data_IF_126893480180
#
_entry.id   IF_126893480180
#
_cell.length_a   1.000
_cell.length_b   1.000
_cell.length_c   1.000
_cell.angle_alpha   90.00
_cell.angle_beta   90.00
_cell.angle_gamma   90.00
#
_symmetry.space_group_name_H-M   'P 1'
#
loop_
_entity.id
_entity.type
_entity.pdbx_description
1 polymer ?
#
# COMPACT_ATOMS: atom_id res chain seq x y z
N UNK A 1 -55.42 7.24 48.93
CA UNK A 1 -54.29 6.27 48.10
C UNK A 1 -54.26 6.30 46.68
N UNK A 2 -52.82 7.07 46.28
CA UNK A 2 -52.33 7.56 45.33
C UNK A 2 -51.54 6.16 44.72
N UNK A 3 -51.94 5.85 43.49
CA UNK A 3 -50.85 4.94 42.64
C UNK A 3 -50.02 5.44 42.08
N UNK A 4 -49.08 5.12 42.28
CA UNK A 4 -47.74 5.96 41.17
C UNK A 4 -47.40 4.97 40.41
N UNK A 5 -47.95 5.48 39.18
CA UNK A 5 -47.35 4.99 38.34
C UNK A 5 -45.52 4.70 37.91
N UNK A 6 -44.90 3.98 38.09
CA UNK A 6 -43.33 3.42 36.93
C UNK A 6 -43.27 3.98 36.47
N UNK A 7 -43.27 4.89 35.34
CA UNK A 7 -43.09 4.91 34.07
C UNK A 7 -41.62 4.28 33.55
N UNK A 8 -41.53 2.83 33.45
CA UNK A 8 -39.56 2.41 32.72
C UNK A 8 -39.80 2.99 31.40
N UNK A 9 -39.12 4.30 31.28
CA UNK A 9 -38.69 4.51 30.04
C UNK A 9 -37.52 3.71 29.30
N UNK A 10 -37.57 2.84 28.90
CA UNK A 10 -36.53 2.16 27.91
C UNK A 10 -36.31 3.06 27.31
N UNK A 11 -34.81 3.65 27.54
CA UNK A 11 -33.81 4.64 26.54
C UNK A 11 -32.52 3.34 25.87
N UNK A 12 -33.35 3.38 24.76
CA UNK A 12 -32.80 1.94 23.67
C UNK A 12 -31.60 3.25 23.17
N UNK A 13 -30.37 3.05 23.83
CA UNK A 13 -28.96 3.59 23.31
C UNK A 13 -28.86 2.36 22.40
N UNK A 14 -29.15 3.95 20.68
CA UNK A 14 -28.71 3.31 19.45
C UNK A 14 -27.05 3.57 19.78
N UNK A 15 -26.42 2.74 20.11
CA UNK A 15 -24.97 2.87 19.48
C UNK A 15 -24.97 2.74 18.20
N UNK A 16 -25.12 4.20 17.45
CA UNK A 16 -24.29 4.36 16.18
C UNK A 16 -22.97 4.29 15.92
N UNK A 17 -22.82 2.36 15.67
CA UNK A 17 -21.37 2.66 15.12
C UNK A 17 -20.87 3.03 13.83
N UNK A 18 -20.50 4.81 14.15
CA UNK A 18 -20.13 5.49 12.92
C UNK A 18 -19.04 4.45 12.38
N UNK A 19 -19.12 3.76 11.36
CA UNK A 19 -17.78 3.48 10.71
C UNK A 19 -17.79 4.23 9.78
N UNK A 20 -16.39 5.02 10.58
CA UNK A 20 -16.21 6.14 9.71
C UNK A 20 -14.99 5.38 8.93
N UNK A 21 -15.75 5.72 7.92
CA UNK A 21 -15.03 5.15 6.64
C UNK A 21 -13.70 5.19 6.78
N UNK A 22 -12.60 4.26 6.36
CA UNK A 22 -11.31 3.94 5.96
C UNK A 22 -11.18 4.91 4.92
N UNK A 23 -11.02 6.06 5.31
CA UNK A 23 -9.97 7.38 4.23
C UNK A 23 -8.99 6.65 3.94
N UNK A 24 -9.34 5.98 2.28
CA UNK A 24 -8.29 6.01 1.98
C UNK A 24 -7.06 6.56 1.63
N UNK A 25 -5.73 5.97 2.13
CA UNK A 25 -4.53 6.97 2.05
C UNK A 25 -4.25 7.00 0.45
N UNK A 26 -5.11 7.88 -0.42
CA UNK A 26 -5.07 8.43 -1.75
C UNK A 26 -3.65 9.35 -1.58
N UNK A 27 -2.38 8.88 -1.56
CA UNK A 27 -1.43 10.10 -2.21
C UNK A 27 -1.90 10.47 -3.53
N UNK A 28 -2.89 10.98 -3.31
CA UNK A 28 -2.73 12.22 -4.90
C UNK A 28 -2.37 13.06 -5.49
N UNK A 29 -1.10 11.89 -5.81
CA UNK A 29 -0.28 12.77 -6.74
C UNK A 29 -0.70 12.96 -8.06
N UNK A 30 -0.42 14.22 -8.29
CA UNK A 30 -0.88 14.86 -9.73
C UNK A 30 0.49 13.81 -10.88
N UNK A 31 0.78 12.53 -10.64
CA UNK A 31 1.60 11.69 -11.08
C UNK A 31 0.18 10.83 -12.05
N UNK A 32 1.03 10.77 -12.94
CA UNK A 32 0.33 10.28 -14.64
C UNK A 32 0.53 8.48 -14.05
N UNK A 33 1.11 7.86 -12.76
CA UNK A 33 1.34 6.33 -12.67
C UNK A 33 1.26 6.44 -11.09
N UNK A 34 0.72 5.66 -10.84
CA UNK A 34 0.28 5.39 -9.55
C UNK A 34 0.57 3.79 -9.05
N UNK A 35 1.09 4.04 -7.78
CA UNK A 35 1.19 2.60 -7.46
C UNK A 35 0.75 2.60 -5.76
N UNK A 36 0.14 1.62 -5.48
CA UNK A 36 -1.05 1.24 -3.90
C UNK A 36 -0.59 -0.20 -3.96
N UNK A 37 -0.88 -0.58 -2.38
CA UNK A 37 -0.41 -1.80 -2.31
C UNK A 37 -2.29 -2.50 -1.78
N UNK A 38 -2.56 -3.62 -2.37
CA UNK A 38 -3.47 -4.20 -2.61
C UNK A 38 -3.87 -6.03 -1.90
N UNK A 39 -5.27 -5.58 -0.33
CA UNK A 39 -5.17 -4.20 0.67
C UNK A 39 -4.23 -3.50 0.92
N UNK A 40 -4.26 -2.49 1.48
CA UNK A 40 -3.27 -1.81 2.38
C UNK A 40 -3.19 -1.82 3.95
N UNK A 41 -4.01 -2.69 4.16
CA UNK A 41 -3.52 -3.66 5.58
C UNK A 41 -3.50 -5.11 5.53
N UNK A 42 -2.41 -5.53 6.00
CA UNK A 42 -1.71 -7.04 6.34
C UNK A 42 -1.58 -7.97 7.01
N UNK A 43 -1.64 -8.94 7.72
CA UNK A 43 -1.48 -9.32 8.91
C UNK A 43 0.20 -9.23 8.92
N UNK A 44 1.11 -9.94 9.46
CA UNK A 44 2.25 -9.78 9.69
C UNK A 44 2.84 -11.47 8.95
N UNK A 45 2.34 -11.94 9.37
CA UNK A 45 2.32 -13.29 8.51
C UNK A 45 1.92 -13.57 7.22
N UNK A 46 1.68 -12.33 6.30
CA UNK A 46 1.41 -12.51 4.75
C UNK A 46 3.29 -12.87 4.26
N UNK A 47 3.30 -13.17 3.86
CA UNK A 47 4.50 -13.30 2.50
C UNK A 47 5.14 -12.73 1.54
N UNK A 48 3.81 -11.90 1.76
CA UNK A 48 3.98 -11.30 -0.10
C UNK A 48 3.21 -9.78 0.41
N UNK A 49 2.88 -8.85 -0.64
CA UNK A 49 1.92 -7.83 -0.74
C UNK A 49 2.02 -7.98 -2.50
N UNK A 50 0.81 -7.24 -2.34
CA UNK A 50 0.38 -7.52 -4.00
C UNK A 50 0.66 -5.20 -4.51
N UNK A 51 1.21 -5.01 -5.34
CA UNK A 51 1.34 -3.45 -5.52
C UNK A 51 0.68 -3.75 -7.15
N UNK A 52 -0.12 -2.64 -7.00
CA UNK A 52 -1.53 -2.38 -8.27
C UNK A 52 -0.87 -1.17 -8.80
N UNK A 53 0.05 -1.18 -10.23
CA UNK A 53 0.05 -0.27 -10.54
C UNK A 53 -0.32 0.25 -11.91
N UNK A 54 -0.72 1.77 -11.83
CA UNK A 54 -1.87 2.04 -12.75
C UNK A 54 -0.88 3.16 -13.57
N UNK A 55 -0.69 2.72 -14.92
CA UNK A 55 -0.16 4.18 -15.78
C UNK A 55 -1.13 4.41 -16.54
N UNK A 56 -1.81 6.10 -15.94
CA UNK A 56 -2.26 7.14 -16.24
C UNK A 56 -2.02 7.83 -17.71
N UNK A 57 -0.60 7.52 -18.31
CA UNK A 57 0.43 8.43 -19.01
C UNK A 57 -0.27 8.06 -20.47
N UNK A 58 0.25 9.05 -21.26
CA UNK A 58 0.01 8.47 -22.51
C UNK A 58 1.38 7.73 -23.13
N UNK A 59 1.67 6.83 -22.65
CA UNK A 59 3.64 6.27 -22.96
C UNK A 59 3.19 5.07 -22.05
N UNK A 60 3.66 4.10 -22.52
CA UNK A 60 4.21 2.57 -22.17
C UNK A 60 4.98 3.02 -21.05
N UNK A 61 4.88 2.22 -19.81
CA UNK A 61 5.92 2.21 -18.95
C UNK A 61 6.43 0.55 -18.91
N UNK A 62 7.70 0.53 -18.52
CA UNK A 62 8.22 -1.17 -18.14
C UNK A 62 8.69 -0.84 -16.61
N UNK A 63 8.50 -1.88 -15.53
CA UNK A 63 9.67 -1.89 -14.38
C UNK A 63 10.02 -3.33 -13.96
N UNK A 64 11.28 -3.38 -13.77
CA UNK A 64 12.22 -4.31 -13.40
C UNK A 64 11.05 -5.72 -11.85
N UNK A 65 11.58 -6.38 -11.86
CA UNK A 65 11.41 -7.58 -10.76
C UNK A 65 11.75 -6.82 -9.34
N UNK A 66 13.03 -6.09 -9.15
CA UNK A 66 13.74 -5.30 -8.05
C UNK A 66 12.62 -3.86 -7.87
N UNK A 67 12.69 -4.54 -6.50
CA UNK A 67 11.40 -3.21 -5.39
C UNK A 67 12.70 -3.06 -3.66
N UNK A 68 12.47 -1.95 -3.21
CA UNK A 68 13.21 -1.69 -1.41
C UNK A 68 11.65 -2.01 -0.80
N UNK A 69 12.19 -2.04 0.30
CA UNK A 69 10.85 -1.63 1.30
C UNK A 69 11.42 -0.44 2.37
N UNK A 70 10.51 0.42 2.77
CA UNK A 70 11.43 1.41 4.11
C UNK A 70 9.99 1.17 5.35
N UNK A 71 11.12 1.30 6.55
CA UNK A 71 10.03 1.02 7.61
C UNK A 71 9.74 2.64 8.30
N UNK A 72 8.44 2.99 8.53
CA UNK A 72 8.41 4.35 9.09
C UNK A 72 8.85 4.06 10.44
N UNK A 73 9.77 4.39 11.31
CA UNK A 73 10.05 4.92 12.91
C UNK A 73 10.95 6.44 12.70
N UNK A 74 10.83 6.66 13.98
CA UNK A 74 11.55 8.27 14.51
C UNK A 74 10.81 8.64 13.30
N UNK A 75 9.93 9.18 13.20
CA UNK A 75 9.12 10.21 12.65
C UNK A 75 9.63 10.01 10.88
N UNK A 76 10.61 9.41 10.21
CA UNK A 76 10.81 8.86 8.74
C UNK A 76 10.97 7.61 8.11
N UNK A 77 11.08 7.59 7.21
CA UNK A 77 11.86 6.50 6.54
C UNK A 77 12.71 5.78 6.64
N UNK A 78 13.18 4.46 6.89
CA UNK A 78 14.38 3.95 6.97
C UNK A 78 14.42 2.92 6.19
N UNK A 79 15.34 2.41 5.40
CA UNK A 79 15.50 1.30 4.43
C UNK A 79 15.65 -0.14 5.01
N UNK A 80 14.74 -0.98 4.35
CA UNK A 80 15.02 -2.49 4.89
C UNK A 80 16.44 -2.47 4.31
N UNK A 81 17.30 -3.42 4.86
CA UNK A 81 18.49 -4.03 4.09
C UNK A 81 18.15 -5.56 4.42
N UNK A 82 17.96 -5.92 3.03
CA UNK A 82 17.96 -7.63 2.71
C UNK A 82 19.58 -8.17 2.77
N UNK A 83 20.28 -7.51 2.41
CA UNK A 83 21.58 -7.80 2.51
C UNK A 83 21.68 -8.30 0.74
N UNK A 84 22.66 -8.67 0.53
CA UNK A 84 23.01 -8.97 -1.45
C UNK A 84 21.35 -10.36 -1.41
N UNK A 85 20.87 -9.32 -2.54
CA UNK A 85 19.92 -10.23 -2.81
C UNK A 85 20.19 -10.34 -4.62
N UNK A 86 19.88 -11.68 -4.87
CA UNK A 86 19.59 -12.11 -6.28
C UNK A 86 18.03 -12.10 -6.86
N UNK A 87 18.04 -11.08 -7.68
CA UNK A 87 16.79 -10.44 -8.27
C UNK A 87 16.60 -11.15 -9.77
N UNK A 88 15.59 -12.34 -10.03
CA UNK A 88 15.42 -12.44 -11.36
C UNK A 88 15.00 -11.05 -12.44
N UNK A 89 16.13 -11.88 -13.37
CA UNK A 89 16.10 -10.94 -14.54
C UNK A 89 14.49 -10.75 -15.41
N UNK A 90 13.63 -9.73 -14.89
CA UNK A 90 12.35 -9.82 -15.82
C UNK A 90 11.97 -8.11 -16.02
N UNK A 91 11.31 -8.14 -16.96
CA UNK A 91 10.63 -6.86 -17.19
C UNK A 91 9.30 -7.13 -17.43
N UNK A 92 8.57 -6.04 -16.93
CA UNK A 92 6.87 -5.70 -17.16
C UNK A 92 6.52 -5.15 -17.81
N UNK A 93 5.94 -4.74 -18.65
CA UNK A 93 5.32 -3.98 -19.35
C UNK A 93 4.16 -3.29 -19.14
N UNK A 94 3.38 -1.79 -19.06
CA UNK A 94 2.40 -1.74 -18.73
C UNK A 94 1.54 -0.47 -19.42
N UNK A 95 0.90 -1.39 -20.75
CA UNK A 95 0.39 0.15 -22.25
C UNK A 95 -0.45 1.40 -20.91
N UNK A 96 -0.20 2.23 -21.45
CA UNK A 96 -1.57 3.63 -21.44
C UNK A 96 -2.60 3.26 -21.19
N UNK A 97 -3.03 3.65 -19.95
CA UNK A 97 -4.25 3.70 -19.47
C UNK A 97 -4.56 2.20 -18.66
N UNK A 98 -3.48 1.32 -18.22
CA UNK A 98 -3.69 -0.05 -17.79
C UNK A 98 -3.08 0.05 -16.44
N UNK A 99 -3.20 -1.02 -15.92
CA UNK A 99 -2.97 -1.27 -14.75
C UNK A 99 -1.87 -2.99 -14.62
N UNK A 100 -1.37 -3.01 -13.71
CA UNK A 100 -0.60 -4.19 -13.78
C UNK A 100 -0.34 -4.66 -12.16
N UNK A 101 -0.87 -5.71 -11.01
CA UNK A 101 -0.31 -6.28 -10.09
C UNK A 101 0.75 -7.24 -10.75
N UNK A 102 1.22 -6.69 -9.32
CA UNK A 102 2.80 -7.37 -8.86
C UNK A 102 3.02 -7.71 -7.64
N UNK A 103 3.57 -9.24 -7.11
CA UNK A 103 3.70 -9.46 -6.10
C UNK A 103 5.50 -8.91 -5.19
N UNK A 104 5.33 -8.51 -4.39
CA UNK A 104 6.78 -8.17 -3.64
C UNK A 104 6.76 -8.92 -2.68
N UNK A 105 7.74 -9.93 -2.42
CA UNK A 105 7.81 -10.77 -1.28
C UNK A 105 8.27 -9.93 -0.12
N UNK A 106 8.50 -10.27 0.95
CA UNK A 106 8.37 -9.57 2.19
C UNK A 106 9.75 -10.26 2.63
N UNK A 107 10.45 -10.94 2.44
CA UNK A 107 11.70 -12.03 2.46
C UNK A 107 12.20 -12.02 4.13
N UNK A 108 10.90 -12.58 4.55
CA UNK A 108 10.92 -12.83 5.90
C UNK A 108 12.58 -13.37 7.17
N UNK A 109 12.82 -14.23 5.87
CA UNK A 109 13.84 -14.68 6.20
C UNK A 109 15.45 -13.58 6.48
N UNK A 110 15.42 -12.84 5.80
CA UNK A 110 15.90 -11.59 5.98
C UNK A 110 15.51 -10.81 6.83
N UNK A 111 14.30 -10.33 7.33
CA UNK A 111 14.13 -9.18 7.94
C UNK A 111 12.70 -9.46 8.72
N UNK A 112 13.04 -9.23 9.81
CA UNK A 112 11.88 -9.65 11.18
C UNK A 112 10.96 -8.32 10.97
N UNK A 113 9.79 -8.62 10.25
CA UNK A 113 8.65 -7.36 10.30
C UNK A 113 7.69 -7.65 11.92
N UNK A 114 7.50 -6.24 12.43
CA UNK A 114 7.03 -5.81 13.44
C UNK A 114 5.95 -5.01 13.40
N UNK A 115 4.28 -5.26 13.76
CA UNK A 115 3.24 -4.52 13.19
C UNK A 115 3.76 -2.80 13.03
N UNK A 116 3.60 -1.94 12.42
CA UNK A 116 3.50 -0.79 11.68
C UNK A 116 4.04 -0.43 10.58
N UNK A 117 3.79 0.83 9.66
CA UNK A 117 3.48 1.38 8.88
C UNK A 117 4.94 1.34 7.91
N UNK A 118 4.97 0.90 6.83
CA UNK A 118 5.82 0.10 5.81
C UNK A 118 5.56 1.03 4.26
N UNK A 119 6.64 1.03 3.70
CA UNK A 119 6.34 1.48 2.03
C UNK A 119 7.16 0.67 1.11
N UNK A 120 6.77 0.15 0.26
CA UNK A 120 7.32 -0.54 -0.98
C UNK A 120 7.71 1.26 -2.10
N UNK A 121 8.58 0.40 -2.88
CA UNK A 121 9.47 1.29 -3.84
C UNK A 121 9.66 0.54 -4.87
N UNK A 122 9.07 1.16 -5.73
CA UNK A 122 9.96 0.64 -7.50
C UNK A 122 9.94 1.80 -8.00
N UNK A 123 10.96 1.41 -9.78
CA UNK A 123 11.11 2.16 -10.20
C UNK A 123 10.63 2.03 -11.78
N UNK A 124 10.07 3.01 -12.47
CA UNK A 124 9.61 2.67 -13.57
C UNK A 124 10.20 3.32 -14.56
N UNK A 125 10.21 2.80 -15.97
CA UNK A 125 10.71 3.76 -17.05
C UNK A 125 9.88 3.90 -17.82
N UNK A 126 9.50 5.38 -18.31
CA UNK A 126 8.48 5.75 -19.27
C UNK A 126 9.45 5.90 -20.69
N UNK A 127 8.49 4.94 -21.80
CA UNK A 127 8.85 4.46 -23.23
C UNK A 127 8.84 6.22 -23.60
N UNK A 128 9.32 6.73 -24.19
CA UNK A 128 9.26 7.86 -24.80
C UNK A 128 10.39 8.28 -25.45
N UNK A 129 10.46 9.12 -26.02
CA UNK A 129 12.06 9.27 -27.39
C UNK A 129 13.26 9.59 -26.21
N UNK A 130 13.05 9.90 -25.38
CA UNK A 130 14.09 10.00 -24.01
C UNK A 130 13.65 9.21 -23.03
N UNK A 131 13.82 8.21 -22.59
CA UNK A 131 13.59 7.10 -21.41
C UNK A 131 14.10 7.89 -20.21
N UNK A 132 12.55 7.82 -19.45
CA UNK A 132 12.65 8.69 -18.28
C UNK A 132 12.17 7.70 -17.00
N UNK A 133 13.47 7.21 -16.00
CA UNK A 133 13.35 6.45 -14.97
C UNK A 133 12.33 7.62 -14.13
N UNK A 134 11.42 7.28 -12.92
CA UNK A 134 10.56 7.78 -12.11
C UNK A 134 10.55 6.52 -10.69
N UNK A 135 10.38 7.12 -10.28
CA UNK A 135 10.09 6.29 -8.63
C UNK A 135 9.04 6.75 -8.49
N UNK A 136 8.08 5.46 -7.79
CA UNK A 136 6.62 5.31 -7.43
C UNK A 136 7.13 4.25 -6.10
N UNK A 137 5.98 4.97 -5.28
CA UNK A 137 5.66 4.18 -3.90
C UNK A 137 4.60 4.17 -3.51
N UNK A 138 4.31 3.22 -2.74
CA UNK A 138 3.04 2.87 -2.14
C UNK A 138 2.95 2.27 -0.44
N UNK A 139 2.18 2.87 -0.17
CA UNK A 139 2.31 3.01 1.63
C UNK A 139 1.34 1.78 2.06
N UNK A 140 1.61 1.09 2.81
CA UNK A 140 0.86 -0.03 3.54
C UNK A 140 1.66 -0.28 5.38
N UNK A 141 0.35 -1.09 5.85
CA UNK A 141 -0.16 -1.23 7.31
C UNK A 141 0.04 -2.82 7.63
N UNK A 142 1.51 -3.45 8.52
CA UNK A 142 1.29 -4.78 8.95
C UNK A 142 0.86 -4.35 10.29
N UNK A 143 -0.23 -5.61 10.84
CA UNK A 143 -0.64 -5.48 12.11
C UNK A 143 -0.40 -7.19 12.38
#
# INVERSE_FOLDING_TARGET
MVKVQLFFSLLFFFLSFNIKGQKNLQCVSNDSIVMRVVPCVLGTSSDFICVDIFNNSDFRISCGTYYDFQQFQFNKWVDIDFGDMAWEAGIYYINRKRNRVLKCYLNKEKYKYTPGKYRVIKYVTIEKEIYEKRKVVADFILK
#
